data_IF_824591177368
#
_entry.id   IF_824591177368
#
_cell.length_a   1.000
_cell.length_b   1.000
_cell.length_c   1.000
_cell.angle_alpha   90.00
_cell.angle_beta   90.00
_cell.angle_gamma   90.00
#
_symmetry.space_group_name_H-M   'P 1'
#
loop_
_entity.id
_entity.type
_entity.pdbx_description
1 polymer ?
#
# COMPACT_ATOMS: atom_id res chain seq x y z
N UNK A 1 2.50 26.30 16.06
CA UNK A 1 1.97 25.69 17.86
C UNK A 1 1.75 23.75 16.79
N UNK A 2 1.07 23.88 15.88
CA UNK A 2 0.75 22.42 15.59
C UNK A 2 1.82 21.12 15.54
N UNK A 3 3.06 21.94 14.66
CA UNK A 3 4.52 21.49 14.82
C UNK A 3 4.84 21.33 16.14
N UNK A 4 5.30 22.57 17.29
CA UNK A 4 5.67 22.13 18.25
C UNK A 4 4.65 20.95 19.36
N UNK A 5 3.55 21.11 19.18
CA UNK A 5 2.67 20.12 19.41
C UNK A 5 3.72 18.34 19.19
N UNK A 6 3.97 18.49 17.80
CA UNK A 6 4.41 17.43 17.28
C UNK A 6 5.44 16.63 18.15
N UNK A 7 6.49 17.81 18.05
CA UNK A 7 8.15 17.82 18.94
C UNK A 7 7.82 17.71 20.08
N UNK A 8 6.82 17.86 20.83
CA UNK A 8 6.64 17.85 22.44
C UNK A 8 5.97 15.97 22.84
N UNK A 9 5.19 15.78 21.53
CA UNK A 9 4.89 14.53 21.79
C UNK A 9 5.82 13.13 21.44
N UNK A 10 6.81 13.76 20.80
CA UNK A 10 8.30 13.33 20.53
C UNK A 10 8.94 13.14 21.29
N UNK A 11 9.03 14.10 22.44
CA UNK A 11 9.91 14.28 23.24
C UNK A 11 9.67 13.59 25.19
N UNK A 12 8.27 13.15 24.62
CA UNK A 12 7.49 12.31 25.64
C UNK A 12 7.97 11.08 25.78
N UNK A 13 7.99 10.55 24.38
CA UNK A 13 9.03 9.43 24.35
C UNK A 13 7.48 8.06 24.22
N UNK A 14 7.95 6.63 23.84
CA UNK A 14 7.36 5.56 24.31
C UNK A 14 5.92 5.66 23.68
N UNK A 15 5.04 4.32 24.20
CA UNK A 15 3.90 3.58 22.91
C UNK A 15 3.34 4.60 23.49
N UNK A 16 2.93 5.33 24.29
CA UNK A 16 2.04 6.37 24.91
C UNK A 16 1.49 7.45 23.70
N UNK A 17 3.07 7.60 23.54
CA UNK A 17 2.82 9.16 22.70
C UNK A 17 2.24 8.70 20.94
N UNK A 18 2.07 6.99 20.76
CA UNK A 18 1.87 6.84 19.69
C UNK A 18 0.50 7.21 19.21
N UNK A 19 -0.68 7.04 19.86
CA UNK A 19 -2.55 7.87 19.48
C UNK A 19 -1.99 9.06 19.17
N UNK A 20 -1.73 9.71 19.61
CA UNK A 20 -1.31 11.19 19.30
C UNK A 20 -0.86 11.81 18.32
N UNK A 21 -0.05 11.41 17.88
CA UNK A 21 1.09 11.26 16.66
C UNK A 21 0.38 10.63 15.34
N UNK A 22 -0.45 9.90 15.84
CA UNK A 22 -1.75 9.04 14.86
C UNK A 22 -2.38 10.14 14.25
N UNK A 23 -3.07 10.28 15.33
CA UNK A 23 -4.93 11.34 15.38
C UNK A 23 -3.98 12.75 14.63
N UNK A 24 -2.97 13.48 14.99
CA UNK A 24 -2.45 14.12 14.26
C UNK A 24 -1.69 13.86 12.68
N UNK A 25 -1.91 12.76 12.47
CA UNK A 25 -1.10 12.60 10.99
C UNK A 25 -2.44 12.14 10.08
N UNK A 26 -3.25 11.63 11.11
CA UNK A 26 -4.94 11.44 10.31
C UNK A 26 -5.50 12.95 10.08
N UNK A 27 -5.11 14.10 10.87
CA UNK A 27 -6.77 14.67 10.74
C UNK A 27 -6.04 16.15 10.12
N UNK A 28 -4.69 16.09 9.73
CA UNK A 28 -3.46 17.07 9.67
C UNK A 28 -3.97 17.45 8.35
N UNK A 29 -4.82 18.75 8.08
CA UNK A 29 -5.11 18.92 6.46
C UNK A 29 -3.71 20.05 5.95
N UNK A 30 -2.57 19.98 6.56
CA UNK A 30 -1.52 20.24 6.12
C UNK A 30 -0.69 19.15 5.56
N UNK A 31 -0.08 19.24 4.59
CA UNK A 31 1.09 18.28 4.56
C UNK A 31 2.34 18.19 4.90
N UNK A 32 2.88 19.30 5.37
CA UNK A 32 4.03 20.01 6.42
C UNK A 32 3.76 19.67 7.25
N UNK A 33 2.51 19.61 7.94
CA UNK A 33 2.20 18.70 9.38
C UNK A 33 2.33 17.18 9.14
N UNK A 34 2.00 16.44 8.00
CA UNK A 34 1.52 15.35 7.89
C UNK A 34 3.01 14.55 8.14
N UNK A 35 3.93 15.36 7.47
CA UNK A 35 5.38 15.08 7.20
C UNK A 35 6.09 14.97 8.15
N UNK A 36 5.82 16.11 9.24
CA UNK A 36 6.46 15.98 10.45
C UNK A 36 6.12 15.12 11.47
N UNK A 37 4.95 14.37 11.88
CA UNK A 37 4.43 14.09 12.65
C UNK A 37 5.09 12.87 12.03
N UNK A 38 5.31 12.24 10.68
CA UNK A 38 5.52 11.09 10.24
C UNK A 38 6.96 10.87 10.70
N UNK A 39 8.33 12.34 10.96
CA UNK A 39 9.36 12.19 11.02
C UNK A 39 9.91 12.51 12.56
N UNK A 40 9.14 12.66 13.35
CA UNK A 40 9.15 12.35 14.63
C UNK A 40 8.43 10.70 15.76
N UNK A 41 7.43 10.37 14.08
CA UNK A 41 7.54 9.04 14.48
C UNK A 41 7.92 8.21 14.50
N UNK A 42 9.12 8.07 13.09
CA UNK A 42 10.39 7.44 13.04
C UNK A 42 11.27 7.51 14.19
N UNK A 43 11.65 8.78 14.57
CA UNK A 43 12.23 9.00 15.40
C UNK A 43 12.07 7.95 16.95
N UNK A 44 10.54 8.67 16.86
CA UNK A 44 10.24 7.65 18.63
C UNK A 44 10.18 6.35 18.54
N UNK A 45 9.78 5.76 17.25
CA UNK A 45 9.89 3.86 16.99
C UNK A 45 11.18 3.90 16.88
N UNK A 46 12.33 4.17 16.73
CA UNK A 46 13.41 3.57 16.94
C UNK A 46 14.23 4.07 18.07
N UNK A 47 13.65 5.12 18.90
CA UNK A 47 14.16 4.80 20.17
C UNK A 47 13.67 3.83 21.19
N UNK A 48 12.24 3.53 20.55
CA UNK A 48 11.87 2.19 21.46
C UNK A 48 12.46 0.87 20.51
N UNK A 49 13.16 0.84 19.93
CA UNK A 49 13.74 -0.02 19.40
C UNK A 49 12.72 -0.96 18.62
N UNK A 50 11.38 -0.39 18.14
CA UNK A 50 10.53 -0.79 17.55
C UNK A 50 10.82 -0.36 16.04
N UNK A 51 10.17 -0.98 15.13
CA UNK A 51 10.33 -0.23 13.63
C UNK A 51 8.73 -0.25 13.25
N UNK A 52 8.01 0.87 12.26
CA UNK A 52 6.83 0.66 11.48
C UNK A 52 6.20 -0.90 11.25
N UNK A 53 7.13 -1.83 11.55
CA UNK A 53 6.83 -2.81 10.93
C UNK A 53 5.82 -3.71 12.37
N UNK A 54 6.11 -3.63 12.95
CA UNK A 54 5.79 -3.84 14.56
C UNK A 54 4.56 -3.21 15.13
N UNK A 55 4.12 -1.68 14.41
CA UNK A 55 2.62 -1.68 14.57
C UNK A 55 2.32 -1.54 13.19
N UNK A 56 0.95 -2.81 13.62
CA UNK A 56 -0.07 -2.83 12.61
C UNK A 56 -0.94 -2.07 12.02
N UNK A 57 -0.94 -0.56 13.12
CA UNK A 57 -1.99 0.17 13.17
C UNK A 57 -1.80 1.50 12.54
N UNK A 58 0.05 1.26 11.45
CA UNK A 58 0.56 2.36 10.74
C UNK A 58 -0.32 2.21 9.36
N UNK A 59 -1.18 3.43 8.99
CA UNK A 59 -1.08 3.81 7.31
C UNK A 59 0.37 4.13 6.68
N UNK A 60 0.65 3.72 5.90
CA UNK A 60 1.20 4.70 4.75
C UNK A 60 0.61 5.79 3.90
N UNK A 61 1.35 6.98 3.49
CA UNK A 61 0.36 8.22 3.01
C UNK A 61 0.45 7.98 1.74
N UNK A 62 -0.67 8.16 1.35
CA UNK A 62 -1.58 7.66 0.41
C UNK A 62 -1.47 8.54 -1.04
N UNK A 63 -0.78 9.71 -0.66
CA UNK A 63 0.18 10.49 -2.23
C UNK A 63 -1.69 10.65 -2.60
N UNK A 64 -2.84 11.01 -2.61
CA UNK A 64 -3.87 11.17 -3.20
C UNK A 64 -3.81 10.48 -4.33
N UNK A 65 -3.63 9.12 -4.28
CA UNK A 65 -3.68 8.01 -5.33
C UNK A 65 -5.12 7.58 -5.00
N UNK A 66 -5.76 7.13 -6.28
CA UNK A 66 -6.85 6.46 -6.39
C UNK A 66 -6.12 4.65 -6.03
N UNK A 67 -7.52 3.95 -5.90
CA UNK A 67 -7.52 2.71 -5.91
C UNK A 67 -6.54 2.02 -7.35
N UNK A 68 -6.33 2.09 -8.17
CA UNK A 68 -5.45 1.86 -9.36
C UNK A 68 -4.12 2.72 -8.85
N UNK A 69 -3.96 3.17 -7.57
CA UNK A 69 -2.01 3.48 -7.39
C UNK A 69 -2.22 4.68 -8.77
N UNK A 70 -3.21 5.57 -9.29
CA UNK A 70 -2.91 6.80 -9.79
C UNK A 70 -3.16 8.20 -9.74
N UNK A 71 -2.22 9.17 -10.01
CA UNK A 71 -2.61 10.37 -9.27
C UNK A 71 -2.35 11.26 -10.54
N UNK A 72 -3.39 12.20 -10.46
CA UNK A 72 -3.47 13.27 -11.80
C UNK A 72 -2.80 14.48 -10.73
N UNK A 73 -1.87 14.78 -11.68
CA UNK A 73 -1.47 16.82 -11.42
C UNK A 73 -1.56 17.48 -12.67
N UNK A 74 -2.79 18.58 -12.68
CA UNK A 74 -2.75 19.37 -13.81
C UNK A 74 -1.62 20.30 -13.66
N UNK A 75 -1.08 20.62 -14.85
CA UNK A 75 -0.30 21.70 -15.73
C UNK A 75 -0.93 22.59 -16.42
N UNK A 76 -0.62 23.65 -16.85
CA UNK A 76 -0.67 24.76 -17.65
C UNK A 76 -0.80 24.63 -18.95
N UNK A 77 -1.96 25.03 -19.65
CA UNK A 77 -2.57 24.79 -20.88
C UNK A 77 -3.21 23.45 -21.38
N UNK A 78 -4.05 22.56 -20.05
CA UNK A 78 -4.73 21.51 -20.13
C UNK A 78 -3.47 20.32 -20.15
N UNK A 79 -2.42 20.46 -20.33
CA UNK A 79 -1.44 18.99 -19.70
C UNK A 79 -1.35 18.71 -18.39
N UNK A 80 -1.02 17.14 -18.28
CA UNK A 80 -1.15 17.00 -16.67
C UNK A 80 0.40 16.11 -16.51
N UNK A 81 0.48 15.69 -15.13
CA UNK A 81 1.66 14.84 -14.90
C UNK A 81 0.52 13.77 -14.41
N UNK A 82 0.66 12.55 -14.95
CA UNK A 82 0.27 10.91 -13.74
C UNK A 82 1.54 10.02 -13.62
N UNK A 83 0.96 10.06 -12.04
CA UNK A 83 1.63 9.60 -11.38
C UNK A 83 0.75 8.16 -11.08
N UNK A 84 1.82 6.84 -10.86
CA UNK A 84 1.56 5.50 -11.26
C UNK A 84 2.30 4.58 -10.12
N UNK A 85 1.76 4.15 -9.95
CA UNK A 85 2.17 2.72 -8.78
C UNK A 85 1.40 1.44 -9.26
N UNK A 86 2.42 0.65 -9.92
CA UNK A 86 2.27 -0.74 -10.36
C UNK A 86 2.06 -1.84 -9.30
N UNK A 87 1.66 -3.14 -9.76
CA UNK A 87 1.23 -4.12 -8.64
C UNK A 87 2.52 -4.47 -7.64
N UNK A 88 4.03 -4.47 -9.20
CA UNK A 88 4.99 -4.94 -8.68
C UNK A 88 5.76 -3.90 -8.04
N UNK A 89 5.17 -2.86 -7.45
CA UNK A 89 5.77 -1.65 -6.67
C UNK A 89 6.67 -0.74 -7.64
N UNK A 90 6.29 -1.14 -8.76
CA UNK A 90 7.14 -0.01 -10.20
C UNK A 90 6.16 1.63 -9.94
N UNK A 91 7.14 2.61 -9.25
CA UNK A 91 6.43 3.74 -9.56
C UNK A 91 7.45 4.56 -10.92
N UNK A 92 6.22 4.93 -11.68
CA UNK A 92 6.59 5.71 -12.62
C UNK A 92 5.59 7.21 -13.02
N UNK A 93 6.34 7.99 -13.80
CA UNK A 93 5.44 9.27 -14.29
C UNK A 93 5.86 9.86 -15.36
N UNK A 94 4.29 9.95 -16.05
CA UNK A 94 4.68 10.73 -17.32
C UNK A 94 3.53 11.74 -17.47
N UNK A 95 3.99 12.53 -18.62
CA UNK A 95 3.07 13.33 -19.09
C UNK A 95 1.92 13.04 -19.60
N UNK A 96 0.43 13.80 -20.14
CA UNK A 96 0.00 13.88 -20.99
C UNK A 96 -0.46 15.54 -21.88
N UNK A 97 -0.86 15.28 -23.27
CA UNK A 97 -1.24 16.75 -23.84
C UNK A 97 -2.92 16.50 -23.00
N UNK A 98 -3.16 17.88 -23.51
CA UNK A 98 -4.37 18.12 -23.60
C UNK A 98 -6.00 17.14 -24.20
N UNK A 99 -5.34 16.20 -25.21
CA UNK A 99 -5.82 15.09 -25.58
C UNK A 99 -5.34 14.13 -25.46
N UNK A 100 -5.05 13.93 -24.41
CA UNK A 100 -4.99 12.78 -23.57
C UNK A 100 -3.91 11.66 -24.10
N UNK A 101 -3.14 12.05 -24.67
CA UNK A 101 -1.82 11.58 -25.27
C UNK A 101 -0.67 11.25 -24.22
N UNK A 102 0.11 10.16 -24.03
CA UNK A 102 1.09 10.02 -23.57
C UNK A 102 2.70 10.98 -23.94
N UNK A 103 3.60 11.46 -23.58
CA UNK A 103 4.55 12.14 -24.11
C UNK A 103 5.90 12.09 -23.83
N UNK A 104 7.01 12.35 -24.29
CA UNK A 104 7.79 11.55 -24.04
C UNK A 104 8.80 12.33 -22.98
N UNK A 105 8.54 13.75 -22.62
CA UNK A 105 9.04 14.29 -22.00
C UNK A 105 7.97 15.72 -21.37
N UNK A 106 8.57 16.98 -20.67
CA UNK A 106 7.70 17.68 -20.15
C UNK A 106 7.25 19.02 -21.48
N UNK A 107 6.47 19.21 -21.61
CA UNK A 107 6.02 19.99 -23.07
C UNK A 107 6.72 21.25 -22.63
N UNK A 108 7.32 21.68 -23.24
CA UNK A 108 7.70 23.40 -23.50
C UNK A 108 7.22 24.14 -23.06
N UNK A 109 5.94 24.63 -23.12
CA UNK A 109 4.81 25.07 -23.20
C UNK A 109 4.27 25.25 -21.51
N UNK A 110 4.84 24.37 -20.92
CA UNK A 110 4.60 24.47 -19.39
C UNK A 110 6.33 24.99 -18.43
N UNK A 111 5.33 25.83 -17.63
CA UNK A 111 5.79 27.35 -16.83
C UNK A 111 5.53 26.47 -15.01
N UNK A 112 4.63 25.43 -15.19
CA UNK A 112 4.31 25.71 -13.78
C UNK A 112 5.35 24.59 -13.14
N UNK A 113 6.48 25.11 -12.42
CA UNK A 113 7.66 24.99 -12.05
C UNK A 113 7.14 24.25 -11.07
N UNK A 114 6.66 24.60 -9.60
CA UNK A 114 5.62 24.25 -8.95
C UNK A 114 5.08 22.71 -8.54
N UNK A 115 4.46 23.04 -9.56
CA UNK A 115 3.62 21.81 -10.28
C UNK A 115 4.27 20.45 -10.32
N UNK A 116 5.47 20.92 -11.12
CA UNK A 116 6.28 20.05 -11.73
C UNK A 116 7.26 19.32 -10.44
N UNK A 117 7.57 20.01 -9.87
CA UNK A 117 8.44 20.12 -8.53
C UNK A 117 7.77 19.21 -8.04
N UNK A 118 6.43 19.32 -7.29
CA UNK A 118 5.63 19.04 -6.76
C UNK A 118 5.46 17.20 -6.90
N UNK A 119 5.11 16.85 -7.89
CA UNK A 119 5.15 15.74 -8.99
C UNK A 119 6.36 14.76 -8.68
N UNK A 120 7.69 15.69 -8.58
CA UNK A 120 8.96 14.87 -8.45
C UNK A 120 9.02 14.58 -7.37
N UNK A 121 9.11 15.31 -6.31
CA UNK A 121 8.84 14.88 -4.90
C UNK A 121 8.10 13.78 -4.67
N UNK A 122 6.62 14.29 -4.74
CA UNK A 122 5.52 12.96 -4.27
C UNK A 122 6.64 11.55 -5.33
N UNK A 123 6.86 11.46 -6.60
CA UNK A 123 7.44 10.06 -6.75
C UNK A 123 8.82 9.83 -6.55
N UNK A 124 9.42 10.85 -5.50
CA UNK A 124 10.39 10.20 -4.49
C UNK A 124 10.07 9.49 -3.64
N UNK A 125 9.11 10.77 -2.57
CA UNK A 125 8.55 10.08 -1.69
C UNK A 125 7.71 8.98 -1.89
N UNK A 126 7.09 8.54 -2.42
CA UNK A 126 6.32 6.97 -2.99
C UNK A 126 7.23 5.82 -3.06
N UNK A 127 8.46 6.21 -3.91
CA UNK A 127 9.39 4.99 -4.12
C UNK A 127 9.91 4.58 -2.55
N UNK A 128 9.99 5.80 -1.68
CA UNK A 128 10.71 5.36 -0.71
C UNK A 128 9.65 4.41 0.35
N UNK A 129 8.18 5.14 0.04
CA UNK A 129 7.02 4.47 1.12
C UNK A 129 7.19 3.10 0.51
N UNK A 130 7.14 2.57 -0.99
CA UNK A 130 6.97 1.87 -1.40
C UNK A 130 7.69 1.00 -1.62
N UNK A 131 8.77 1.27 -1.17
CA UNK A 131 10.14 -0.01 -0.25
C UNK A 131 9.88 -0.37 1.03
N UNK A 132 9.13 0.73 1.75
CA UNK A 132 9.07 -0.18 3.31
C UNK A 132 8.31 -0.73 3.38
N UNK A 133 7.03 -0.68 2.60
CA UNK A 133 5.60 -1.50 2.54
C UNK A 133 6.09 -2.81 2.07
N UNK A 134 6.62 -3.01 1.03
CA UNK A 134 7.23 -4.05 0.20
C UNK A 134 7.96 -5.15 1.38
N UNK A 135 8.97 -4.48 2.29
CA UNK A 135 9.70 -4.79 3.46
C UNK A 135 8.55 -5.27 4.24
N UNK A 136 7.72 -4.53 4.87
CA UNK A 136 6.79 -4.95 5.92
C UNK A 136 6.08 -6.05 5.80
N UNK A 137 5.35 -5.95 3.76
CA UNK A 137 4.37 -7.43 3.62
C UNK A 137 5.40 -8.57 3.63
N UNK A 138 6.61 -8.47 3.32
CA UNK A 138 7.91 -9.79 3.44
C UNK A 138 7.59 -9.66 4.66
N UNK A 139 7.88 -9.11 5.63
CA UNK A 139 8.01 -9.56 7.22
C UNK A 139 6.37 -10.22 7.60
N UNK A 140 5.71 -9.81 7.40
CA UNK A 140 4.07 -10.07 7.54
C UNK A 140 3.88 -11.58 6.77
N UNK A 141 5.02 -11.79 5.91
CA UNK A 141 4.59 -13.32 5.34
C UNK A 141 5.62 -14.13 6.12
N UNK A 142 7.13 -13.64 6.39
CA UNK A 142 8.23 -14.50 7.04
C UNK A 142 7.65 -14.74 8.90
N UNK A 143 7.06 -13.95 8.69
CA UNK A 143 6.39 -13.64 10.40
C UNK A 143 4.85 -14.82 10.74
N UNK A 144 4.51 -15.52 9.40
CA UNK A 144 3.30 -16.21 9.39
C UNK A 144 2.27 -15.28 10.51
N UNK A 145 2.19 -13.87 10.46
CA UNK A 145 1.59 -13.15 11.50
C UNK A 145 0.05 -13.25 10.88
N UNK A 146 -0.85 -13.54 12.03
CA UNK A 146 -2.26 -13.70 11.08
C UNK A 146 -3.15 -12.27 11.84
N UNK A 147 -3.54 -11.59 10.75
CA UNK A 147 -4.24 -10.24 10.93
C UNK A 147 -6.09 -10.38 11.20
N UNK A 148 -6.85 -9.49 12.06
CA UNK A 148 -7.91 -9.80 12.02
C UNK A 148 -8.33 -9.08 10.52
N UNK A 149 -9.52 -10.03 10.00
CA UNK A 149 -10.38 -8.86 8.49
C UNK A 149 -10.49 -7.30 8.53
N UNK A 150 -10.47 -6.80 9.77
CA UNK A 150 -10.56 -5.38 10.11
C UNK A 150 -9.24 -4.78 9.70
N UNK A 151 -8.25 -5.13 10.71
CA UNK A 151 -7.17 -4.60 10.67
C UNK A 151 -6.39 -4.65 8.87
N UNK A 152 -6.45 -5.74 8.77
CA UNK A 152 -6.19 -6.41 6.86
C UNK A 152 -6.95 -4.85 6.22
N UNK A 153 -8.48 -4.99 6.35
CA UNK A 153 -8.90 -4.12 5.62
C UNK A 153 -8.64 -2.22 5.60
N UNK A 154 -8.14 -2.01 7.04
CA UNK A 154 -7.58 -0.77 7.50
C UNK A 154 -6.44 -0.49 7.16
N UNK A 155 -5.36 -1.24 7.56
CA UNK A 155 -4.29 -0.82 7.21
C UNK A 155 -3.72 -1.64 5.99
N UNK A 156 -4.23 -2.42 5.19
CA UNK A 156 -3.22 -2.65 4.12
C UNK A 156 -4.55 -2.73 3.11
N UNK A 157 -5.54 -3.42 2.58
CA UNK A 157 -5.73 -3.63 1.54
C UNK A 157 -7.00 -2.08 1.36
N UNK A 158 -7.27 -1.43 2.21
CA UNK A 158 -7.86 0.02 1.88
C UNK A 158 -7.02 0.69 1.54
N UNK A 159 -5.81 0.98 1.85
CA UNK A 159 -4.43 1.87 1.41
C UNK A 159 -4.43 2.07 -0.40
N UNK A 160 -4.91 3.05 -0.82
CA UNK A 160 -4.13 3.17 -2.13
C UNK A 160 -2.60 2.21 -2.28
N UNK A 161 -1.63 2.76 -1.66
CA UNK A 161 -0.08 2.33 -1.69
C UNK A 161 -0.32 1.25 -1.50
N UNK A 162 -0.71 0.68 -0.11
CA UNK A 162 0.10 -0.52 0.54
C UNK A 162 -1.13 -1.54 -0.18
N UNK A 163 -2.53 -1.10 -0.36
CA UNK A 163 -3.42 -2.13 -0.78
C UNK A 163 -2.79 -2.23 -3.04
N UNK A 164 -2.43 -1.24 -3.29
CA UNK A 164 -1.66 -1.96 -5.03
C UNK A 164 -1.17 -2.93 -4.88
N UNK A 165 0.03 -3.27 -3.52
CA UNK A 165 0.77 -3.96 -3.17
C UNK A 165 0.12 -5.62 -3.12
N UNK A 166 -0.88 -5.36 -2.07
CA UNK A 166 -2.13 -6.54 -1.23
C UNK A 166 -2.24 -7.26 -2.36
N UNK A 167 -2.82 -6.60 -3.50
CA UNK A 167 -3.86 -7.30 -4.13
C UNK A 167 -3.00 -7.76 -5.55
N UNK A 168 -1.64 -7.77 -5.56
CA UNK A 168 -0.91 -8.75 -5.99
C UNK A 168 -0.57 -10.24 -5.27
N UNK A 169 -0.53 -9.63 -4.00
CA UNK A 169 0.16 -11.04 -2.95
C UNK A 169 -1.14 -12.17 -3.15
N UNK A 170 -0.67 -13.72 -2.93
CA UNK A 170 -1.64 -14.59 -2.47
C UNK A 170 -1.80 -14.75 -0.92
N UNK A 171 -2.83 -14.57 -0.12
CA UNK A 171 -3.45 -14.41 0.55
C UNK A 171 -3.71 -15.82 1.52
N UNK A 172 -4.06 -15.88 2.79
CA UNK A 172 -4.73 -17.14 3.34
C UNK A 172 -5.57 -16.47 4.50
N UNK A 173 -6.81 -17.07 4.29
CA UNK A 173 -7.86 -17.26 5.48
C UNK A 173 -8.51 -18.05 6.05
N UNK A 174 -8.63 -18.27 7.50
CA UNK A 174 -9.44 -19.30 8.13
C UNK A 174 -10.43 -18.32 9.09
N UNK A 175 -11.72 -18.91 9.46
CA UNK A 175 -12.89 -18.71 9.81
C UNK A 175 -12.75 -19.60 11.66
N UNK A 176 -11.69 -20.20 11.69
CA UNK A 176 -11.45 -21.47 12.71
C UNK A 176 -10.73 -21.76 13.47
N UNK A 177 -9.77 -19.51 13.60
CA UNK A 177 -8.81 -19.87 14.92
C UNK A 177 -8.14 -20.10 14.11
N UNK A 178 -7.40 -20.26 12.76
CA UNK A 178 -6.17 -20.61 12.19
C UNK A 178 -6.41 -22.29 12.15
N UNK A 179 -6.93 -23.17 12.31
CA UNK A 179 -6.99 -24.54 12.02
C UNK A 179 -7.07 -25.00 10.59
N UNK A 180 -8.07 -24.38 9.86
CA UNK A 180 -7.66 -24.44 8.38
C UNK A 180 -7.58 -23.12 7.05
N UNK A 181 -6.92 -23.06 6.63
CA UNK A 181 -6.27 -21.91 5.68
C UNK A 181 -7.13 -22.00 4.48
N UNK A 182 -7.56 -20.98 3.17
CA UNK A 182 -8.07 -21.18 2.40
C UNK A 182 -7.12 -20.18 1.75
N UNK A 183 -6.60 -20.33 0.70
CA UNK A 183 -5.95 -19.59 -0.35
C UNK A 183 -6.61 -18.68 -0.85
N UNK A 184 -5.98 -17.27 -1.47
CA UNK A 184 -6.78 -16.48 -2.56
C UNK A 184 -6.05 -15.33 -2.52
N UNK A 185 -6.53 -15.03 -3.77
CA UNK A 185 -6.61 -13.58 -4.33
C UNK A 185 -7.53 -12.48 -4.07
N UNK A 186 -7.30 -11.42 -3.61
CA UNK A 186 -8.51 -10.07 -3.27
C UNK A 186 -8.81 -9.04 -4.66
N UNK A 187 -10.27 -9.55 -4.82
CA UNK A 187 -10.85 -9.14 -5.84
C UNK A 187 -11.50 -8.25 -5.79
N UNK A 188 -11.75 -6.68 -6.31
CA UNK A 188 -12.87 -5.76 -5.93
C UNK A 188 -14.21 -6.65 -6.84
N UNK A 189 -14.83 -6.51 -6.20
CA UNK A 189 -16.58 -6.89 -7.08
C UNK A 189 -17.56 -5.21 -6.91
N UNK A 190 -18.04 -5.00 -8.52
CA UNK A 190 -18.19 -3.30 -8.65
C UNK A 190 -19.64 -3.59 -8.14
N UNK A 191 -20.49 -4.98 -8.03
CA UNK A 191 -21.95 -5.45 -7.88
C UNK A 191 -22.24 -5.29 -7.03
N UNK A 192 -21.42 -5.57 -5.68
CA UNK A 192 -21.20 -5.75 -4.36
C UNK A 192 -20.46 -4.72 -3.77
N UNK A 193 -20.09 -3.88 -4.22
CA UNK A 193 -18.98 -2.73 -3.43
C UNK A 193 -18.40 -3.27 -2.29
N UNK A 194 -17.55 -4.51 -2.73
CA UNK A 194 -16.93 -5.27 -1.38
C UNK A 194 -15.81 -6.06 -1.94
N UNK A 195 -14.72 -5.97 -1.09
CA UNK A 195 -13.61 -7.25 -1.43
C UNK A 195 -14.05 -8.50 -1.43
N UNK A 196 -13.58 -9.28 -2.73
CA UNK A 196 -13.62 -10.82 -2.58
C UNK A 196 -12.61 -11.76 -2.93
N UNK A 197 -12.69 -12.66 -2.03
CA UNK A 197 -11.70 -13.85 -2.14
C UNK A 197 -11.96 -14.52 -3.45
N UNK A 198 -10.77 -14.38 -4.62
CA UNK A 198 -10.62 -15.73 -5.78
C UNK A 198 -9.68 -16.64 -5.60
N UNK A 199 -10.38 -17.72 -5.20
CA UNK A 199 -10.20 -18.94 -4.85
C UNK A 199 -9.00 -19.23 -5.97
N UNK A 200 -8.26 -20.59 -5.36
CA UNK A 200 -7.68 -21.31 -6.72
C UNK A 200 -8.69 -22.16 -8.16
N UNK A 201 -9.29 -22.29 -7.51
CA UNK A 201 -10.45 -22.54 -8.64
C UNK A 201 -11.72 -21.43 -9.71
N UNK A 202 -10.62 -20.11 -9.29
CA UNK A 202 -11.09 -19.29 -10.34
C UNK A 202 -12.75 -18.60 -9.58
N UNK A 203 -12.92 -19.23 -8.38
CA UNK A 203 -14.38 -18.67 -8.22
C UNK A 203 -14.50 -17.75 -6.87
N UNK A 204 -14.95 -16.30 -7.31
CA UNK A 204 -14.90 -15.41 -6.31
C UNK A 204 -16.14 -15.41 -5.27
N UNK A 205 -15.55 -15.44 -4.01
CA UNK A 205 -16.65 -15.42 -2.74
C UNK A 205 -16.08 -14.35 -2.13
N UNK A 206 -17.15 -14.34 -1.07
CA UNK A 206 -17.14 -13.29 0.01
C UNK A 206 -16.13 -14.02 1.16
N UNK A 207 -15.48 -12.72 2.20
CA UNK A 207 -14.57 -12.62 2.74
C UNK A 207 -14.80 -12.85 4.01
N UNK A 208 -15.33 -13.55 5.11
CA UNK A 208 -15.88 -13.78 6.04
C UNK A 208 -15.70 -12.36 7.03
N UNK A 209 -15.90 -11.54 7.89
CA UNK A 209 -15.31 -10.63 8.95
C UNK A 209 -14.45 -11.17 9.67
N UNK A 210 -15.41 -12.48 10.33
CA UNK A 210 -14.87 -12.87 11.85
C UNK A 210 -13.51 -13.95 10.81
N UNK A 211 -12.84 -13.36 9.70
CA UNK A 211 -11.81 -14.31 9.11
C UNK A 211 -10.53 -13.68 9.92
N UNK A 212 -9.37 -14.55 10.42
CA UNK A 212 -8.10 -13.78 10.62
C UNK A 212 -7.21 -14.28 8.53
N UNK A 213 -6.62 -12.99 8.53
CA UNK A 213 -5.93 -12.84 7.29
C UNK A 213 -4.38 -13.19 7.69
N UNK A 214 -4.03 -13.36 6.33
CA UNK A 214 -2.05 -13.66 6.26
C UNK A 214 -1.52 -13.82 5.12
N UNK A 215 -0.39 -13.35 5.10
CA UNK A 215 -0.07 -13.18 3.55
C UNK A 215 0.57 -15.16 3.53
N UNK A 216 0.39 -15.64 2.10
CA UNK A 216 0.73 -17.03 1.86
C UNK A 216 2.24 -17.28 1.98
N UNK A 217 2.45 -18.27 3.04
CA UNK A 217 4.38 -19.03 3.01
C UNK A 217 4.60 -19.96 1.84
N UNK A 218 5.20 -19.45 0.65
CA UNK A 218 5.26 -20.32 -0.20
C UNK A 218 5.59 -21.70 0.12
N UNK A 219 6.05 -21.39 1.37
CA UNK A 219 6.59 -23.40 1.87
C UNK A 219 5.41 -23.77 2.24
N UNK A 220 4.04 -23.22 2.37
CA UNK A 220 2.92 -24.04 2.33
C UNK A 220 2.23 -24.17 1.15
N UNK A 221 2.86 -24.18 -0.17
CA UNK A 221 2.74 -24.71 -1.35
C UNK A 221 2.98 -25.76 -1.86
N UNK A 222 2.00 -26.68 -2.03
CA UNK A 222 2.82 -28.16 -2.49
C UNK A 222 3.23 -27.39 -4.32
N UNK A 223 3.67 -28.26 -5.10
CA UNK A 223 4.23 -28.02 -6.06
C UNK A 223 3.23 -27.20 -7.84
N UNK A 224 2.06 -28.55 -7.11
CA UNK A 224 0.71 -28.35 -7.79
C UNK A 224 0.01 -26.77 -7.46
N UNK A 225 0.17 -26.48 -6.39
CA UNK A 225 -0.97 -25.22 -6.02
C UNK A 225 -0.19 -24.53 -6.80
N UNK A 226 1.00 -24.22 -6.41
CA UNK A 226 2.73 -23.06 -7.04
C UNK A 226 2.11 -22.69 -8.43
N UNK A 227 2.19 -24.26 -9.18
CA UNK A 227 1.95 -23.96 -10.87
C UNK A 227 0.66 -23.28 -11.08
N UNK A 228 -0.48 -23.58 -9.95
CA UNK A 228 -2.00 -23.32 -10.42
C UNK A 228 -2.02 -21.48 -10.05
N UNK A 229 -1.41 -21.02 -9.18
CA UNK A 229 -1.01 -19.97 -8.46
C UNK A 229 0.05 -19.21 -9.53
N UNK A 230 0.70 -19.52 -10.24
CA UNK A 230 1.76 -18.64 -11.05
C UNK A 230 0.79 -18.62 -12.38
N UNK A 231 0.06 -19.60 -13.00
CA UNK A 231 -0.54 -19.58 -14.38
C UNK A 231 -1.78 -18.68 -13.85
N UNK A 232 -2.72 -18.48 -12.63
CA UNK A 232 -3.60 -17.62 -12.02
C UNK A 232 -3.13 -15.89 -12.40
N UNK A 233 -2.03 -15.95 -11.83
CA UNK A 233 -1.19 -14.59 -11.43
C UNK A 233 -0.93 -13.97 -13.03
N UNK A 234 -0.42 -14.58 -13.89
CA UNK A 234 -0.17 -14.37 -15.27
C UNK A 234 -1.23 -14.69 -15.92
N UNK A 235 -2.06 -14.69 -15.84
CA UNK A 235 -3.65 -14.81 -16.55
C UNK A 235 -4.38 -13.32 -16.26
N UNK A 236 -4.18 -12.78 -15.07
CA UNK A 236 -4.62 -11.65 -14.56
C UNK A 236 -3.38 -10.50 -14.63
N UNK A 237 -2.01 -10.79 -15.25
CA UNK A 237 -0.92 -10.05 -15.92
C UNK A 237 -0.31 -9.12 -14.18
N UNK A 238 -0.78 -10.27 -12.98
CA UNK A 238 -0.45 -9.69 -11.93
C UNK A 238 1.18 -9.88 -11.38
N UNK A 239 2.18 -8.79 -11.55
CA UNK A 239 3.80 -9.24 -10.82
C UNK A 239 3.62 -8.99 -9.35
N UNK A 240 4.44 -9.90 -8.89
CA UNK A 240 4.33 -9.39 -7.42
C UNK A 240 5.08 -8.66 -6.89
N UNK A 241 5.33 -8.10 -5.65
CA UNK A 241 5.74 -6.93 -4.97
C UNK A 241 6.69 -7.68 -4.35
N UNK A 242 6.84 -8.67 -4.22
CA UNK A 242 7.91 -9.73 -3.79
C UNK A 242 7.99 -10.94 -4.00
N UNK A 243 8.99 -12.27 -4.15
CA UNK A 243 9.12 -13.44 -4.21
C UNK A 243 7.75 -14.12 -2.69
N UNK A 244 7.10 -14.56 -3.49
CA UNK A 244 6.19 -15.93 -2.64
C UNK A 244 6.38 -16.91 -3.46
N UNK A 245 7.76 -17.44 -3.69
CA UNK A 245 9.07 -18.93 -4.26
C UNK A 245 7.89 -19.11 -5.67
N UNK A 246 8.75 -19.14 -6.70
CA UNK A 246 7.97 -19.49 -8.20
C UNK A 246 6.82 -18.92 -8.68
N UNK A 247 6.22 -17.95 -7.94
CA UNK A 247 5.37 -17.17 -8.32
C UNK A 247 5.97 -16.32 -9.35
N UNK A 248 5.62 -15.65 -10.38
CA UNK A 248 5.84 -14.94 -11.49
C UNK A 248 5.73 -13.57 -10.44
#
# INVERSE_FOLDING_TARGET
MALTAVKALGCVGGERALPALRQLKAEAKLSAVRRAASRDLDWTLSEAHLSRVDVPEWQAETFELDRDGRRVIALDHGYTVMIQLDADGTVTSFYRSPAGLRMAGKPRSVHAVDSVREASEIVANLRSVVYAERFRLKQLMQDQRALTYEDWMEFYLGNPVTGRLCRALVWESSVDGGERWQRFLPVWSARREAWQRLGEDGVSRDISAESRVRVVDPKHLTAAETRAWATRLRKLRLTQPFKQSNLP
#
